data_IF_989333379347
#
_entry.id   IF_989333379347
#
_cell.length_a   1.000
_cell.length_b   1.000
_cell.length_c   1.000
_cell.angle_alpha   90.00
_cell.angle_beta   90.00
_cell.angle_gamma   90.00
#
_symmetry.space_group_name_H-M   'P 1'
#
loop_
_entity.id
_entity.type
_entity.pdbx_description
1 polymer ?
#
# COMPACT_ATOMS: atom_id res chain seq x y z
N UNK A 1 -1.18 14.59 -7.31
CA UNK A 1 -0.39 13.43 -6.52
C UNK A 1 -0.75 12.12 -7.18
N UNK A 2 -0.16 11.71 -7.48
CA UNK A 2 -0.23 10.09 -7.60
C UNK A 2 -0.20 9.61 -6.47
N UNK A 3 -1.19 8.54 -5.66
CA UNK A 3 -1.43 7.79 -4.58
C UNK A 3 -0.96 6.51 -4.75
N UNK A 4 0.28 6.25 -4.07
CA UNK A 4 0.66 4.68 -4.56
C UNK A 4 1.13 3.94 -2.96
N UNK A 5 1.08 2.78 -2.62
CA UNK A 5 1.30 2.13 -1.76
C UNK A 5 1.80 0.51 -2.01
N UNK A 6 2.30 0.14 -1.21
CA UNK A 6 3.26 -1.01 -1.52
C UNK A 6 2.07 -2.46 -0.36
N UNK A 7 2.16 -3.50 -1.08
CA UNK A 7 1.54 -4.76 -0.75
C UNK A 7 2.49 -5.89 -0.18
N UNK A 8 2.32 -6.66 0.91
CA UNK A 8 3.11 -7.41 1.17
C UNK A 8 2.59 -8.59 0.33
N UNK A 9 3.32 -10.01 0.22
CA UNK A 9 3.29 -10.65 -0.85
C UNK A 9 1.83 -11.43 -0.49
N UNK A 10 1.64 -11.77 1.02
CA UNK A 10 0.25 -12.27 0.90
C UNK A 10 -0.92 -11.56 0.74
N UNK A 11 -0.97 -9.87 0.41
CA UNK A 11 -2.12 -9.12 0.41
C UNK A 11 -2.32 -9.00 -1.08
N UNK A 12 -1.27 -9.09 -1.63
CA UNK A 12 -0.79 -9.22 -3.25
C UNK A 12 -1.33 -10.27 -3.82
N UNK A 13 -1.21 -11.63 -3.54
CA UNK A 13 -1.61 -12.82 -4.01
C UNK A 13 -3.12 -12.61 -3.89
N UNK A 14 -4.03 -12.73 -2.42
CA UNK A 14 -5.12 -12.62 -2.25
C UNK A 14 -6.04 -11.21 -3.72
N UNK A 15 -5.43 -10.01 -3.86
CA UNK A 15 -5.79 -9.38 -4.60
C UNK A 15 -5.45 -9.53 -5.97
N UNK A 16 -4.85 -10.53 -6.59
CA UNK A 16 -4.71 -10.62 -7.67
C UNK A 16 -5.82 -12.13 -8.01
N UNK A 17 -5.82 -12.78 -6.92
CA UNK A 17 -7.07 -14.09 -7.17
C UNK A 17 -8.72 -13.30 -7.00
N UNK A 18 -8.29 -12.18 -6.38
CA UNK A 18 -10.08 -11.33 -6.38
C UNK A 18 -10.12 -11.19 -7.65
N UNK A 19 -8.82 -10.16 -8.75
CA UNK A 19 -8.97 -9.56 -10.55
C UNK A 19 -9.64 -11.07 -11.16
N UNK A 20 -8.55 -12.51 -10.84
CA UNK A 20 -8.57 -13.86 -11.88
C UNK A 20 -10.37 -14.07 -11.12
N UNK A 21 -11.18 -13.51 -10.66
CA UNK A 21 -12.08 -14.29 -10.35
C UNK A 21 -11.96 -15.81 -9.84
N UNK A 22 -10.92 -15.79 -8.85
CA UNK A 22 -10.54 -17.30 -7.65
C UNK A 22 -11.21 -17.20 -6.36
N UNK A 23 -11.15 -17.91 -5.96
CA UNK A 23 -11.57 -18.47 -4.52
C UNK A 23 -10.22 -17.73 -3.62
N UNK A 24 -10.74 -16.44 -3.08
CA UNK A 24 -9.73 -15.44 -2.23
C UNK A 24 -10.63 -15.15 -0.51
N UNK A 25 -9.86 -14.52 0.29
CA UNK A 25 -10.26 -14.63 1.56
C UNK A 25 -10.90 -12.91 1.47
N UNK A 26 -12.37 -13.16 1.57
CA UNK A 26 -13.04 -11.68 1.37
C UNK A 26 -13.01 -10.95 2.38
N UNK A 27 -12.22 -11.76 3.67
CA UNK A 27 -12.20 -10.20 4.69
C UNK A 27 -10.68 -9.28 4.59
N UNK A 28 -9.82 -10.03 3.72
CA UNK A 28 -8.27 -9.28 3.40
C UNK A 28 -8.91 -8.62 2.14
N UNK A 29 -9.80 -8.85 1.41
CA UNK A 29 -9.96 -7.96 0.33
C UNK A 29 -10.40 -6.80 0.69
N UNK A 30 -11.84 -7.16 1.81
CA UNK A 30 -12.55 -5.75 2.10
C UNK A 30 -11.89 -5.17 2.65
N UNK A 31 -10.91 -5.41 4.33
CA UNK A 31 -9.68 -4.70 4.77
C UNK A 31 -8.46 -3.81 3.76
N UNK A 32 -8.21 -4.79 2.80
CA UNK A 32 -7.41 -4.01 1.68
C UNK A 32 -8.28 -3.01 1.04
N UNK A 33 -9.59 -2.80 0.35
CA UNK A 33 -10.30 -1.83 -0.24
C UNK A 33 -10.35 -0.44 0.82
N UNK A 34 -10.55 -0.72 2.30
CA UNK A 34 -10.37 0.28 3.17
C UNK A 34 -9.44 1.26 3.29
N UNK A 35 -7.97 0.52 3.00
CA UNK A 35 -6.96 1.15 2.56
C UNK A 35 -6.43 1.50 1.25
N UNK A 36 -7.06 0.88 0.52
CA UNK A 36 -6.24 0.42 -1.24
C UNK A 36 -6.43 1.52 -1.75
N UNK A 37 -5.40 2.55 -2.21
CA UNK A 37 -5.84 3.97 -3.07
C UNK A 37 -4.62 3.47 -4.29
N UNK A 38 -5.49 3.36 -5.59
CA UNK A 38 -4.83 2.71 -7.11
C UNK A 38 -3.50 4.04 -6.71
N UNK A 39 -2.47 3.66 -7.63
CA UNK A 39 -1.78 2.23 -7.90
C UNK A 39 -0.98 1.82 -6.67
N UNK A 40 -0.67 0.42 -6.92
CA UNK A 40 0.20 -0.05 -5.56
C UNK A 40 1.43 -0.59 -6.68
N UNK A 41 2.40 -0.30 -5.70
CA UNK A 41 3.88 -0.71 -6.21
C UNK A 41 4.56 -2.33 -5.61
N UNK A 42 4.91 -2.86 -6.91
CA UNK A 42 5.25 -4.44 -6.54
C UNK A 42 6.55 -4.71 -7.00
N UNK A 43 7.45 -5.26 -6.70
CA UNK A 43 9.10 -6.09 -6.98
C UNK A 43 9.20 -7.16 -8.12
N UNK A 44 10.34 -7.41 -8.21
CA UNK A 44 10.55 -8.42 -9.22
C UNK A 44 10.33 -9.95 -8.45
N UNK A 45 10.49 -9.50 -7.20
CA UNK A 45 10.13 -10.80 -6.49
C UNK A 45 9.11 -11.62 -6.02
N UNK A 46 8.19 -10.55 -6.15
CA UNK A 46 6.49 -10.31 -6.04
C UNK A 46 6.38 -10.92 -7.47
N UNK A 47 6.70 -10.50 -8.09
CA UNK A 47 6.08 -11.10 -10.32
C UNK A 47 6.29 -12.47 -9.69
N UNK A 48 7.64 -12.67 -9.39
CA UNK A 48 8.29 -14.55 -9.56
C UNK A 48 7.39 -15.21 -8.69
N UNK A 49 6.81 -14.88 -7.45
CA UNK A 49 5.63 -15.29 -7.03
C UNK A 49 4.61 -15.82 -7.06
N UNK A 50 4.28 -15.00 -8.14
CA UNK A 50 2.86 -14.89 -8.49
C UNK A 50 2.94 -15.65 -9.82
N UNK A 51 3.47 -15.58 -10.79
CA UNK A 51 3.74 -16.71 -11.27
C UNK A 51 3.94 -18.02 -11.30
N UNK A 52 4.63 -18.34 -10.01
CA UNK A 52 4.78 -19.39 -9.33
C UNK A 52 3.50 -19.79 -9.15
N UNK A 53 2.85 -18.87 -8.36
CA UNK A 53 1.24 -19.32 -7.91
C UNK A 53 -0.12 -19.32 -9.27
N UNK A 54 0.61 -19.47 -10.98
CA UNK A 54 -0.02 -19.35 -11.91
C UNK A 54 -1.02 -17.93 -12.02
N UNK A 55 -0.58 -17.58 -11.31
CA UNK A 55 -1.14 -15.80 -11.40
C UNK A 55 -0.39 -14.57 -12.51
N UNK A 56 -1.02 -14.58 -13.45
CA UNK A 56 0.15 -13.43 -14.72
C UNK A 56 -0.47 -12.29 -14.30
N UNK A 57 0.11 -11.53 -14.23
CA UNK A 57 0.34 -10.21 -14.21
C UNK A 57 0.35 -9.08 -15.70
N UNK A 58 -0.39 -8.65 -15.49
CA UNK A 58 -0.66 -7.78 -17.09
C UNK A 58 0.95 -7.58 -17.86
N UNK A 59 1.14 -8.10 -19.04
CA UNK A 59 2.42 -7.50 -19.78
C UNK A 59 3.04 -6.11 -19.68
N UNK A 60 1.78 -5.39 -19.98
CA UNK A 60 1.95 -4.03 -20.04
C UNK A 60 2.61 -3.31 -19.38
N UNK A 61 1.65 -3.66 -17.69
CA UNK A 61 1.95 -3.55 -16.20
C UNK A 61 3.42 -3.66 -15.74
N UNK A 62 3.74 -5.22 -16.41
CA UNK A 62 4.91 -5.83 -15.92
C UNK A 62 6.12 -4.75 -16.92
N UNK A 63 6.09 -4.35 -17.78
CA UNK A 63 7.23 -3.91 -18.37
C UNK A 63 7.31 -2.30 -17.98
N UNK A 64 6.42 -1.51 -17.56
CA UNK A 64 5.99 -0.43 -17.34
C UNK A 64 7.04 -0.21 -15.57
N UNK A 65 6.93 -1.15 -15.12
CA UNK A 65 7.31 -1.65 -13.40
C UNK A 65 8.96 -1.47 -13.53
N UNK A 66 9.65 -2.87 -14.84
CA UNK A 66 10.43 -2.89 -14.97
C UNK A 66 11.22 -1.81 -15.06
N UNK A 67 10.75 -0.99 -16.01
CA UNK A 67 11.22 0.60 -16.83
C UNK A 67 11.69 1.32 -15.86
N UNK A 68 10.68 1.25 -14.36
CA UNK A 68 10.47 2.36 -13.15
C UNK A 68 11.97 2.16 -12.40
N UNK A 69 12.86 1.09 -12.86
CA UNK A 69 13.90 1.32 -11.61
C UNK A 69 13.42 0.68 -10.44
N UNK A 70 12.59 0.66 -9.86
CA UNK A 70 11.77 -0.10 -8.46
C UNK A 70 11.99 -1.64 -8.78
N UNK A 71 12.27 -2.71 -9.77
CA UNK A 71 12.15 -3.76 -9.69
C UNK A 71 12.93 -4.42 -8.56
N UNK A 72 14.43 -3.86 -8.43
CA UNK A 72 14.94 -4.47 -7.72
C UNK A 72 14.85 -4.11 -6.09
N UNK A 73 14.44 -3.04 -5.96
CA UNK A 73 14.48 -2.77 -4.43
C UNK A 73 13.29 -3.60 -2.87
N UNK A 74 13.42 -3.56 -2.25
CA UNK A 74 13.06 -4.04 -1.30
C UNK A 74 11.83 -3.41 -1.01
N UNK A 75 10.62 -4.36 -0.60
CA UNK A 75 9.27 -3.49 0.07
C UNK A 75 9.07 -2.43 0.78
N UNK A 76 10.05 -2.34 1.95
CA UNK A 76 10.93 -1.61 2.74
C UNK A 76 11.32 -0.24 1.70
N UNK A 77 12.32 -0.48 0.37
CA UNK A 77 13.01 0.60 -0.05
C UNK A 77 11.62 0.92 -0.46
N UNK A 78 10.82 0.45 -1.14
CA UNK A 78 9.84 0.44 -2.12
C UNK A 78 8.98 1.46 -1.76
N UNK A 79 8.39 1.29 -0.40
CA UNK A 79 7.19 1.85 0.16
C UNK A 79 7.57 3.29 1.00
N UNK A 80 9.21 3.51 0.96
CA UNK A 80 9.83 5.23 0.99
C UNK A 80 9.26 6.02 0.27
N UNK A 81 9.46 5.08 -1.07
CA UNK A 81 8.99 5.95 -2.68
C UNK A 81 7.47 6.14 -2.82
N UNK A 82 7.05 5.75 -1.77
CA UNK A 82 5.71 6.10 -2.21
C UNK A 82 4.83 7.28 -1.29
N UNK A 83 3.97 7.87 -1.02
CA UNK A 83 3.44 8.98 -0.40
C UNK A 83 3.14 8.40 0.98
N UNK A 84 2.73 7.62 1.07
CA UNK A 84 2.07 6.64 2.24
C UNK A 84 3.20 6.34 3.22
N UNK A 85 4.34 5.58 2.79
CA UNK A 85 5.58 5.08 3.10
C UNK A 85 5.01 3.64 3.97
N UNK A 86 3.84 3.52 3.74
CA UNK A 86 3.51 2.20 4.59
C UNK A 86 3.31 0.79 3.04
N UNK A 87 3.12 -0.12 4.27
CA UNK A 87 2.61 -1.60 3.32
C UNK A 87 1.99 -2.03 4.43
N UNK A 88 0.77 -2.66 3.22
CA UNK A 88 -0.19 -3.37 3.92
C UNK A 88 0.06 -4.85 3.79
N UNK A 89 0.04 -5.25 4.88
CA UNK A 89 0.81 -6.80 5.02
C UNK A 89 -0.68 -7.66 6.49
N UNK A 90 -0.90 -9.46 5.91
CA UNK A 90 -1.85 -9.65 6.62
C UNK A 90 -0.66 -10.67 7.69
N UNK A 91 -0.07 -10.32 8.09
CA UNK A 91 1.02 -10.79 9.18
C UNK A 91 1.38 -9.82 10.45
N UNK A 92 0.43 -10.44 11.62
CA UNK A 92 0.86 -9.36 12.93
C UNK A 92 1.88 -9.45 13.53
N UNK A 93 3.19 -10.12 12.86
CA UNK A 93 4.23 -10.24 13.97
C UNK A 93 5.20 -8.75 12.66
N UNK A 94 5.00 -8.19 11.91
CA UNK A 94 5.49 -7.18 11.45
C UNK A 94 5.55 -5.84 11.52
N UNK A 95 6.71 -5.94 12.22
CA UNK A 95 6.49 -3.97 12.53
C UNK A 95 6.45 -2.97 11.33
N UNK A 96 6.14 -1.76 11.86
CA UNK A 96 6.06 -0.70 10.74
C UNK A 96 7.10 -0.57 10.35
N UNK A 97 7.35 -0.30 8.63
CA UNK A 97 6.01 0.26 7.98
C UNK A 97 5.24 -0.86 7.84
N UNK A 98 5.25 -2.09 8.33
CA UNK A 98 4.06 -2.99 7.93
C UNK A 98 2.98 -2.47 8.50
N UNK A 99 1.77 -2.23 8.13
CA UNK A 99 0.68 -2.05 8.92
C UNK A 99 -0.32 -3.53 8.68
N UNK A 100 -0.93 -3.71 9.97
CA UNK A 100 -1.61 -5.21 9.76
C UNK A 100 -3.02 -4.70 9.27
N UNK A 101 -4.27 -5.25 8.25
CA UNK A 101 -4.59 -4.76 7.41
C UNK A 101 -5.69 -5.24 8.48
N UNK A 102 -6.53 -6.35 9.14
CA UNK A 102 -7.50 -7.03 9.86
C UNK A 102 -7.72 -5.74 10.96
N UNK A 103 -6.90 -5.42 12.19
CA UNK A 103 -6.76 -4.95 13.16
C UNK A 103 -6.52 -3.75 13.56
N UNK A 104 -5.32 -2.81 12.83
CA UNK A 104 -4.89 -1.39 12.72
C UNK A 104 -5.65 -0.65 11.85
N UNK A 105 -5.77 0.34 12.48
CA UNK A 105 -6.64 1.70 12.14
C UNK A 105 -5.58 3.34 12.32
N UNK A 106 -5.01 3.07 10.52
CA UNK A 106 -4.27 4.46 10.92
C UNK A 106 -5.29 5.26 10.53
N UNK A 107 -5.13 6.53 11.33
CA UNK A 107 -6.37 7.30 10.94
C UNK A 107 -5.06 9.14 9.79
N UNK A 108 -5.23 9.24 8.99
CA UNK A 108 -4.31 10.41 8.75
C UNK A 108 -4.91 11.37 9.60
N UNK A 109 -4.58 11.92 10.51
CA UNK A 109 -4.70 13.34 10.95
C UNK A 109 -4.06 13.88 11.01
N UNK A 110 -4.30 15.61 10.35
CA UNK A 110 -3.79 16.75 10.54
C UNK A 110 -3.46 17.48 11.81
N UNK A 111 -2.79 17.38 12.71
CA UNK A 111 -2.86 18.12 14.05
C UNK A 111 -1.72 19.21 13.70
N UNK A 112 -2.21 20.18 14.39
CA UNK A 112 -1.03 21.24 14.70
C UNK A 112 -1.07 21.41 16.15
N UNK A 113 -0.33 21.78 16.77
CA UNK A 113 -0.08 22.57 18.10
C UNK A 113 0.25 24.01 18.37
N UNK A 114 0.30 24.45 19.04
CA UNK A 114 -0.32 26.02 18.98
C UNK A 114 0.20 26.33 20.52
N UNK A 115 1.33 27.39 20.34
CA UNK A 115 1.67 28.05 21.77
C UNK A 115 0.20 29.77 21.85
N UNK A 116 0.38 29.50 23.11
CA UNK A 116 -0.21 30.68 23.56
C UNK A 116 0.06 32.13 22.57
N UNK A 117 0.88 32.46 21.85
CA UNK A 117 1.23 33.17 21.08
C UNK A 117 1.02 33.65 19.77
N UNK A 118 1.04 32.29 19.43
CA UNK A 118 1.10 31.69 17.73
C UNK A 118 -0.41 31.54 16.88
N UNK A 119 -0.44 32.58 15.65
CA UNK A 119 -1.86 32.57 15.13
C UNK A 119 -2.35 31.48 14.72
N UNK A 120 -3.72 31.26 15.02
CA UNK A 120 -4.57 30.25 14.59
C UNK A 120 -5.57 30.21 12.96
N UNK A 121 -4.87 31.54 12.43
CA UNK A 121 -5.84 31.96 11.66
C UNK A 121 -5.91 30.88 10.42
N UNK A 122 -4.61 30.32 9.81
CA UNK A 122 -4.59 29.28 8.90
C UNK A 122 -5.32 28.08 9.42
N UNK A 123 -5.02 27.71 10.56
CA UNK A 123 -5.73 26.67 10.89
C UNK A 123 -7.21 26.66 10.93
N UNK A 124 -7.98 27.99 10.76
CA UNK A 124 -9.39 28.39 10.82
C UNK A 124 -10.08 28.64 9.30
N UNK A 125 -8.85 29.00 8.31
CA UNK A 125 -8.97 28.70 7.17
C UNK A 125 -8.62 27.31 6.65
N UNK A 126 -7.89 26.42 7.04
CA UNK A 126 -8.16 25.06 5.98
C UNK A 126 -9.40 24.27 7.24
N UNK A 127 -10.12 25.05 7.64
CA UNK A 127 -11.69 24.11 8.30
C UNK A 127 -12.15 24.33 7.55
N UNK A 128 -12.49 25.71 7.34
CA UNK A 128 -13.78 26.27 6.47
C UNK A 128 -14.10 25.30 5.14
#
# INVERSE_FOLDING_TARGET
>A
MKFSLVLDDEVLIEFEKFKNSLECDKNIIENLFKYYKPTHLINLKQIQKLEESNLVIDSDIKSAFLQSGYANLTLEKLSQKTTLKIILTNDKNKSFPYLYIKDEKIENNLCATFKQKESREKAFEYFK
#
